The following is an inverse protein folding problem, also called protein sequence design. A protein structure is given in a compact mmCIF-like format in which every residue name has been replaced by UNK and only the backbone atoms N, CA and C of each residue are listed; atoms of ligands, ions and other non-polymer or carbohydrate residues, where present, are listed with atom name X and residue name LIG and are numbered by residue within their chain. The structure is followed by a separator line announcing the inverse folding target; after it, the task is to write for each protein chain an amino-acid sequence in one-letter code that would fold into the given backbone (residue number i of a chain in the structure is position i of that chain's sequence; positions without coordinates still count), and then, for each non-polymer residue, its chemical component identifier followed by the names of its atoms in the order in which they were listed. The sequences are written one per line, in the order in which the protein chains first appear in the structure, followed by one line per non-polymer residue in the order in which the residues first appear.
data_IF_073180192922
#
_entry.id   IF_073180192922
#
_cell.length_a   1.000
_cell.length_b   1.000
_cell.length_c   1.000
_cell.angle_alpha   90.00
_cell.angle_beta   90.00
_cell.angle_gamma   90.00
#
_symmetry.space_group_name_H-M   'P 1'
#
loop_
_entity.id
_entity.type
_entity.pdbx_description
1 polymer ?
#
# COMPACT_ATOMS: atom_id res chain seq x y z
N UNK A 1 -23.88 6.47 -6.76
CA UNK A 1 -22.91 6.34 -5.97
C UNK A 1 -22.38 7.82 -5.30
N UNK A 2 -22.65 8.47 -4.10
CA UNK A 2 -21.87 9.59 -3.61
C UNK A 2 -20.97 9.87 -3.86
N UNK A 3 -20.07 11.26 -4.39
CA UNK A 3 -19.03 11.49 -4.73
C UNK A 3 -18.20 12.78 -3.95
N UNK A 4 -18.56 12.24 -2.85
CA UNK A 4 -17.72 13.95 -1.78
C UNK A 4 -16.69 13.84 -1.35
N UNK A 5 -15.41 14.34 -2.10
CA UNK A 5 -14.48 14.32 -1.65
C UNK A 5 -14.58 15.12 -0.25
N UNK A 6 -14.09 14.80 0.53
CA UNK A 6 -14.55 15.21 2.26
C UNK A 6 -13.03 15.49 2.93
N UNK A 7 -12.27 16.52 2.91
CA UNK A 7 -11.46 17.50 3.46
C UNK A 7 -11.08 17.90 4.95
N UNK A 8 -12.50 17.13 5.73
CA UNK A 8 -12.65 17.25 7.02
C UNK A 8 -11.64 17.02 7.85
N UNK A 9 -10.53 16.35 7.75
CA UNK A 9 -9.25 15.51 8.39
C UNK A 9 -8.14 16.37 8.96
N UNK A 10 -7.96 16.86 9.62
CA UNK A 10 -6.52 17.57 9.81
C UNK A 10 -5.12 16.92 9.65
N UNK A 11 -4.79 17.45 8.91
CA UNK A 11 -3.04 16.41 8.67
C UNK A 11 -2.27 16.52 9.83
N UNK A 12 -2.50 17.22 11.26
CA UNK A 12 -1.79 16.73 12.38
C UNK A 12 -2.15 15.97 12.93
N UNK A 13 -3.68 15.63 12.90
CA UNK A 13 -4.49 14.13 13.57
C UNK A 13 -3.79 13.25 12.45
N UNK A 14 -3.32 13.28 11.26
CA UNK A 14 -2.88 11.74 10.71
C UNK A 14 -1.48 12.04 11.08
N UNK A 15 -0.88 12.51 11.32
CA UNK A 15 0.84 13.07 11.83
C UNK A 15 0.31 12.36 13.00
N UNK A 16 -0.36 12.83 14.02
CA UNK A 16 -0.45 12.05 15.66
C UNK A 16 -0.84 10.40 15.29
N UNK A 17 -2.12 9.90 14.28
CA UNK A 17 -2.46 8.48 14.37
C UNK A 17 -1.50 7.75 13.72
N UNK A 18 -0.72 8.29 12.68
CA UNK A 18 0.33 7.40 11.76
C UNK A 18 1.03 6.11 12.04
N UNK A 19 2.17 6.71 13.32
CA UNK A 19 2.94 6.24 14.03
C UNK A 19 2.57 5.21 15.15
N UNK A 20 1.51 5.04 15.29
CA UNK A 20 0.77 4.34 16.30
C UNK A 20 0.76 2.70 15.76
N UNK A 21 1.51 2.03 16.86
CA UNK A 21 1.90 0.91 16.56
C UNK A 21 0.69 -0.25 15.89
N UNK A 22 -0.04 -0.11 16.40
CA UNK A 22 -1.63 -0.54 16.22
C UNK A 22 -2.63 -0.24 14.83
N UNK A 23 -2.19 0.48 14.20
CA UNK A 23 -2.77 1.75 13.18
C UNK A 23 -2.25 1.36 11.53
N UNK A 24 -2.64 0.26 11.32
CA UNK A 24 -2.48 -0.17 9.75
C UNK A 24 -3.02 0.69 8.42
N UNK A 25 -2.35 0.62 7.14
CA UNK A 25 -2.20 1.03 6.37
C UNK A 25 -3.43 0.61 5.27
N UNK A 26 -4.41 1.29 5.27
CA UNK A 26 -5.35 1.02 3.92
C UNK A 26 -5.38 2.02 2.53
N UNK A 27 -5.52 1.92 1.63
CA UNK A 27 -5.79 3.22 0.73
C UNK A 27 -7.77 3.10 0.69
N UNK A 28 -8.29 2.60 0.86
CA UNK A 28 -10.38 2.81 1.12
C UNK A 28 -10.02 3.54 -0.71
N UNK A 29 -9.17 2.82 -1.67
CA UNK A 29 -9.44 3.19 -2.87
C UNK A 29 -10.10 2.13 -3.69
N UNK A 30 -11.03 3.10 -4.54
CA UNK A 30 -11.83 2.12 -5.74
C UNK A 30 -11.04 2.06 -7.09
N UNK A 31 -11.25 0.63 -7.25
CA UNK A 31 -10.62 0.12 -8.68
C UNK A 31 -11.87 0.73 -9.72
N UNK A 32 -11.29 2.19 -10.85
CA UNK A 32 -11.91 2.20 -11.31
C UNK A 32 -11.47 2.05 -13.02
N UNK A 33 -12.26 1.90 -14.02
CA UNK A 33 -11.77 2.15 -15.25
C UNK A 33 -12.59 3.83 -15.41
N UNK A 34 -11.76 4.03 -16.65
CA UNK A 34 -11.75 5.95 -16.79
C UNK A 34 -13.17 5.76 -17.60
N UNK A 35 -14.49 5.81 -16.94
CA UNK A 35 -15.62 6.13 -17.03
C UNK A 35 -16.19 7.42 -17.13
N UNK A 36 -15.39 8.38 -16.75
CA UNK A 36 -16.57 9.75 -16.61
C UNK A 36 -16.00 10.18 -15.25
N UNK A 37 -16.11 9.04 -14.07
CA UNK A 37 -15.88 9.97 -12.65
C UNK A 37 -14.34 9.39 -12.73
N UNK A 38 -13.82 10.59 -11.40
CA UNK A 38 -12.57 10.54 -11.41
C UNK A 38 -12.01 10.08 -9.58
N UNK A 39 -11.02 8.88 -9.74
CA UNK A 39 -11.05 8.24 -8.19
C UNK A 39 -10.06 9.53 -7.43
N UNK A 40 -10.07 8.92 -5.77
CA UNK A 40 -9.73 9.48 -5.11
C UNK A 40 -7.99 9.60 -5.34
N UNK A 41 -7.36 10.33 -5.05
CA UNK A 41 -5.96 10.02 -5.20
C UNK A 41 -5.36 9.12 -4.00
N UNK A 42 -6.25 8.60 -3.30
CA UNK A 42 -5.75 7.45 -2.18
C UNK A 42 -5.44 6.56 -2.90
N UNK A 43 -6.32 6.43 -3.90
CA UNK A 43 -6.07 5.29 -5.09
C UNK A 43 -4.99 4.66 -5.89
N UNK A 44 -4.37 5.57 -6.14
CA UNK A 44 -2.99 5.55 -6.60
C UNK A 44 -1.66 5.96 -5.42
N UNK A 45 -1.93 6.69 -4.64
CA UNK A 45 -0.82 7.26 -3.76
C UNK A 45 -0.38 6.75 -2.55
N UNK A 46 -1.55 5.90 -1.63
CA UNK A 46 -1.54 5.87 -0.17
C UNK A 46 -0.38 5.30 0.22
N UNK A 47 0.57 4.36 -0.23
CA UNK A 47 1.44 3.61 0.22
C UNK A 47 2.53 4.50 -0.15
N UNK A 48 2.83 4.90 -1.13
CA UNK A 48 4.18 6.08 -1.71
C UNK A 48 4.04 7.12 -0.71
N UNK A 49 2.85 7.56 -0.83
CA UNK A 49 2.70 8.69 0.35
C UNK A 49 3.31 8.75 1.93
N UNK A 50 2.47 7.19 2.21
CA UNK A 50 3.06 7.54 3.77
C UNK A 50 4.78 6.97 3.75
N UNK A 51 4.95 5.86 2.77
CA UNK A 51 6.53 5.54 2.92
C UNK A 51 7.49 6.23 2.44
N UNK A 52 7.01 7.32 1.31
CA UNK A 52 7.81 7.95 0.69
C UNK A 52 8.25 9.38 1.53
N UNK A 53 7.07 10.16 1.30
CA UNK A 53 6.43 11.53 2.25
C UNK A 53 7.08 11.39 3.59
N UNK A 54 5.68 11.04 4.46
CA UNK A 54 5.52 10.85 6.10
C UNK A 54 6.86 10.28 6.41
N UNK A 55 7.46 8.72 6.02
CA UNK A 55 8.74 8.33 6.57
C UNK A 55 9.39 8.82 6.46
N UNK A 56 9.87 8.62 5.06
CA UNK A 56 11.57 8.84 3.90
C UNK A 56 11.88 10.68 4.51
N UNK A 57 11.42 11.23 3.93
CA UNK A 57 11.51 12.88 3.56
C UNK A 57 10.80 13.80 4.68
N UNK A 58 9.70 13.43 5.35
CA UNK A 58 9.57 14.10 6.14
C UNK A 58 9.87 13.59 7.78
N UNK A 59 10.31 12.58 7.91
CA UNK A 59 10.94 11.86 9.11
C UNK A 59 9.24 11.71 10.59
N UNK A 60 8.40 11.57 9.90
CA UNK A 60 7.13 11.88 11.07
C UNK A 60 7.00 10.13 11.51
N UNK A 61 8.00 9.46 10.92
CA UNK A 61 7.76 7.86 11.46
C UNK A 61 8.81 7.25 11.19
N UNK A 62 9.58 5.76 11.42
CA UNK A 62 10.65 5.15 10.45
C UNK A 62 9.63 4.43 9.60
N UNK A 63 10.44 3.96 8.48
CA UNK A 63 10.67 3.94 6.99
C UNK A 63 10.31 1.66 7.77
N UNK A 64 10.85 1.52 8.28
CA UNK A 64 10.65 0.33 9.32
C UNK A 64 8.77 -0.19 9.50
N UNK A 65 8.47 0.93 10.56
CA UNK A 65 7.33 1.28 10.93
C UNK A 65 5.92 1.84 9.85
N UNK A 66 6.58 2.56 8.95
CA UNK A 66 5.56 2.73 7.99
C UNK A 66 5.55 1.42 7.03
N UNK A 67 6.48 0.07 6.14
CA UNK A 67 6.46 -0.84 6.16
C UNK A 67 5.59 -1.87 6.62
N UNK A 68 5.63 -2.13 8.62
CA UNK A 68 5.29 -2.94 8.81
C UNK A 68 4.05 -2.65 9.37
N UNK A 69 3.18 -0.88 8.95
CA UNK A 69 2.03 -1.19 9.04
C UNK A 69 1.43 -1.75 7.42
N UNK A 70 1.61 -1.54 6.48
CA UNK A 70 1.54 -1.99 5.49
C UNK A 70 1.55 -3.20 4.98
N UNK A 71 2.69 -4.30 5.87
CA UNK A 71 2.80 -5.78 5.49
C UNK A 71 2.39 -7.00 6.57
N UNK A 72 3.28 -6.34 7.70
CA UNK A 72 3.61 -7.57 9.48
C UNK A 72 1.96 -7.20 9.97
N UNK A 73 1.31 -6.19 10.03
CA UNK A 73 0.41 -5.49 10.83
C UNK A 73 -0.58 -6.13 10.02
N UNK A 74 -1.28 -5.98 9.27
CA UNK A 74 -2.34 -6.24 8.77
C UNK A 74 -2.67 -7.91 8.68
N UNK A 75 -1.19 -9.05 8.58
CA UNK A 75 -1.04 -9.80 8.19
C UNK A 75 -1.59 -10.57 9.76
N UNK A 76 -1.28 -10.17 10.79
CA UNK A 76 -0.99 -10.02 12.10
C UNK A 76 -3.00 -10.01 12.74
N UNK A 77 -3.55 -8.45 11.70
CA UNK A 77 -5.02 -8.11 12.37
C UNK A 77 -5.61 -9.39 11.54
N UNK A 78 -5.44 -9.84 10.59
CA UNK A 78 -5.90 -10.91 9.57
C UNK A 78 -5.86 -12.60 10.22
N UNK A 79 -4.99 -12.51 10.35
CA UNK A 79 -4.26 -13.99 11.05
C UNK A 79 -3.78 -14.88 9.97
N UNK A 80 -2.72 -14.31 9.14
CA UNK A 80 -2.14 -14.65 8.01
C UNK A 80 -1.06 -14.97 8.71
N UNK A 81 -0.56 -16.53 8.44
CA UNK A 81 0.56 -17.01 9.31
C UNK A 81 2.02 -17.25 7.98
N UNK A 82 1.45 -16.73 6.28
CA UNK A 82 1.96 -17.35 5.43
C UNK A 82 2.67 -16.20 4.55
N UNK A 83 2.62 -14.53 5.12
CA UNK A 83 2.85 -13.70 4.97
C UNK A 83 3.17 -12.65 5.57
N UNK A 84 3.36 -11.45 4.58
CA UNK A 84 3.49 -9.66 5.87
C UNK A 84 5.13 -9.74 6.28
N UNK A 85 5.97 -10.78 6.00
CA UNK A 85 7.22 -10.79 6.41
C UNK A 85 8.03 -11.49 5.23
N UNK A 86 9.23 -10.91 5.35
CA UNK A 86 10.42 -11.43 4.45
C UNK A 86 11.59 -12.38 5.51
N UNK A 87 10.86 -13.68 5.28
CA UNK A 87 11.28 -15.27 6.02
C UNK A 87 11.04 -16.47 4.52
N UNK A 88 12.49 -17.22 4.96
CA UNK A 88 12.25 -18.73 4.66
C UNK A 88 10.99 -19.22 4.84
N UNK A 89 10.42 -19.76 3.50
CA UNK A 89 9.04 -20.86 3.93
C UNK A 89 7.78 -19.52 3.70
N UNK A 90 7.78 -18.91 3.93
CA UNK A 90 6.21 -17.70 3.42
C UNK A 90 6.59 -17.22 1.90
N UNK A 91 5.17 -16.74 1.34
CA UNK A 91 5.14 -16.69 0.32
C UNK A 91 6.22 -15.52 -0.11
N UNK A 92 6.37 -15.44 -1.26
CA UNK A 92 7.39 -14.14 -2.01
C UNK A 92 6.59 -13.53 -2.45
N UNK A 93 5.80 -12.60 -1.89
CA UNK A 93 4.90 -11.16 -2.02
C UNK A 93 6.07 -10.17 -1.66
N UNK A 94 6.79 -9.88 -2.34
CA UNK A 94 8.45 -8.55 -2.07
C UNK A 94 7.75 -7.66 -3.07
N UNK A 95 7.78 -6.10 -2.74
CA UNK A 95 8.16 -4.82 -3.20
C UNK A 95 9.49 -4.66 -3.17
N UNK A 96 9.75 -4.48 -4.56
CA UNK A 96 11.59 -3.18 -4.06
C UNK A 96 10.98 -1.95 -4.93
N UNK A 97 11.26 -1.46 -4.50
CA UNK A 97 11.40 0.52 -4.39
C UNK A 97 12.91 1.01 -4.67
N UNK A 98 12.81 2.24 -5.28
CA UNK A 98 14.13 3.28 -4.51
C UNK A 98 13.80 4.16 -4.09
N UNK A 99 14.35 4.23 -2.54
CA UNK A 99 13.63 4.96 -1.30
C UNK A 99 13.94 6.41 -1.41
N UNK A 100 15.34 7.02 -2.63
CA UNK A 100 14.64 8.05 -3.01
C UNK A 100 13.87 8.62 -4.05
N UNK A 101 13.24 8.05 -4.76
CA UNK A 101 12.40 8.45 -5.69
C UNK A 101 10.63 7.67 -5.44
N UNK A 102 10.63 7.09 -4.52
CA UNK A 102 9.80 6.07 -4.00
C UNK A 102 8.26 7.70 -3.47
N UNK A 103 7.76 8.07 -4.25
CA UNK A 103 6.39 8.86 -3.72
C UNK A 103 4.97 9.17 -4.37
N UNK A 104 4.26 9.82 -4.04
CA UNK A 104 2.74 9.31 -4.24
C UNK A 104 2.63 10.62 -5.68
N UNK A 105 1.97 10.31 -6.57
CA UNK A 105 1.98 11.34 -7.90
C UNK A 105 0.76 11.83 -7.90
N UNK A 106 -0.24 11.00 -7.64
CA UNK A 106 -1.85 11.36 -7.77
C UNK A 106 -2.18 12.70 -6.87
N UNK A 107 -2.81 13.49 -7.21
CA UNK A 107 -3.32 14.56 -6.46
C UNK A 107 -4.68 14.75 -6.85
N UNK A 108 -5.56 16.14 -6.17
CA UNK A 108 -7.06 15.85 -6.62
C UNK A 108 -7.30 16.67 -8.02
N UNK A 109 -6.65 17.25 -8.64
CA UNK A 109 -7.01 17.17 -9.94
C UNK A 109 -6.35 16.13 -11.08
N UNK A 110 -4.78 15.42 -10.71
CA UNK A 110 -4.43 14.96 -11.42
C UNK A 110 -4.40 13.15 -10.98
N UNK A 111 -5.82 12.89 -10.59
CA UNK A 111 -5.96 11.44 -9.48
C UNK A 111 -5.25 10.32 -10.32
N UNK A 112 -5.20 10.13 -11.52
CA UNK A 112 -4.48 9.06 -12.06
C UNK A 112 -3.28 8.97 -12.47
N UNK A 113 -2.82 9.63 -11.87
CA UNK A 113 -1.08 9.29 -11.75
C UNK A 113 -0.42 8.42 -11.16
N UNK A 114 -0.08 7.28 -11.77
CA UNK A 114 1.36 6.15 -11.20
C UNK A 114 1.82 6.62 -10.13
N UNK A 115 2.65 6.04 -9.53
CA UNK A 115 3.39 6.51 -8.22
C UNK A 115 4.72 6.63 -8.53
N UNK A 116 5.59 7.33 -8.11
CA UNK A 116 7.34 7.05 -8.72
C UNK A 116 7.87 6.31 -8.12
N UNK A 117 9.19 5.41 -8.32
CA UNK A 117 9.91 4.61 -7.54
C UNK A 117 9.72 3.43 -7.28
N UNK A 118 8.61 3.42 -7.79
CA UNK A 118 8.47 1.02 -7.64
C UNK A 118 9.13 0.57 -8.96
N UNK A 119 9.96 -0.12 -8.86
CA UNK A 119 10.86 -1.25 -9.70
C UNK A 119 9.72 -2.52 -9.66
N UNK A 120 10.07 -3.86 -8.80
CA UNK A 120 9.49 -4.87 -8.98
C UNK A 120 8.35 -5.09 -7.94
N UNK A 121 7.06 -5.70 -8.22
CA UNK A 121 6.15 -6.51 -7.24
C UNK A 121 6.08 -7.67 -7.89
N UNK A 122 6.62 -8.59 -6.83
CA UNK A 122 6.68 -10.35 -6.98
C UNK A 122 5.19 -10.26 -6.28
N UNK A 123 4.03 -11.24 -6.77
CA UNK A 123 3.12 -12.11 -6.52
C UNK A 123 3.41 -13.32 -6.34
N UNK A 124 3.47 -14.50 -4.85
CA UNK A 124 3.81 -15.41 -4.87
C UNK A 124 5.58 -15.82 -5.91
N UNK A 125 5.79 -15.21 -5.84
CA UNK A 125 7.51 -15.30 -6.65
C UNK A 125 7.39 -15.07 -8.13
N UNK A 126 6.20 -14.36 -8.56
CA UNK A 126 6.21 -14.34 -10.21
C UNK A 126 5.90 -12.62 -9.89
N UNK A 127 6.85 -11.55 -11.25
CA UNK A 127 6.37 -10.70 -11.40
C UNK A 127 5.24 -10.12 -11.81
N UNK A 128 4.63 -9.56 -10.84
CA UNK A 128 3.69 -8.65 -11.28
C UNK A 128 3.64 -7.13 -11.85
N UNK A 129 4.96 -6.86 -11.34
CA UNK A 129 5.35 -5.66 -11.91
C UNK A 129 7.09 -5.87 -12.39
N UNK A 130 7.89 -5.28 -13.45
CA UNK A 130 8.85 -5.66 -14.03
C UNK A 130 9.77 -4.38 -14.19
N UNK A 131 10.13 -4.02 -13.76
CA UNK A 131 11.15 -2.52 -14.07
C UNK A 131 9.95 -0.84 -13.86
N UNK A 132 9.11 -1.36 -13.27
CA UNK A 132 7.65 -0.25 -12.83
C UNK A 132 6.64 -0.64 -14.58
N UNK A 133 7.08 -1.73 -14.65
CA UNK A 133 5.94 -1.56 -15.79
C UNK A 133 5.04 -3.02 -15.17
N UNK A 134 3.41 -3.05 -15.49
CA UNK A 134 2.80 -4.28 -15.43
C UNK A 134 2.79 -5.47 -16.23
N UNK A 135 3.39 -6.48 -15.83
CA UNK A 135 3.51 -8.04 -16.31
C UNK A 135 2.00 -8.68 -17.10
N UNK A 136 1.01 -8.55 -16.34
CA UNK A 136 -0.52 -8.90 -16.58
C UNK A 136 -0.33 -10.23 -15.82
N UNK A 137 0.51 -10.56 -15.20
CA UNK A 137 0.54 -11.72 -14.27
C UNK A 137 -0.55 -11.48 -13.38
N UNK A 138 -1.18 -12.90 -13.27
CA UNK A 138 -1.86 -13.02 -12.34
C UNK A 138 -1.70 -13.98 -11.05
N UNK A 139 -0.72 -14.21 -10.55
CA UNK A 139 -0.35 -15.09 -9.69
C UNK A 139 -1.17 -14.94 -8.14
N UNK A 140 -2.42 -14.39 -8.36
CA UNK A 140 -2.93 -14.00 -6.79
C UNK A 140 -3.67 -15.44 -6.54
N UNK A 141 -3.98 -15.68 -5.28
CA UNK A 141 -5.04 -16.78 -4.41
C UNK A 141 -5.68 -16.33 -3.67
N UNK A 142 -6.89 -17.22 -3.52
CA UNK A 142 -7.87 -16.68 -2.90
C UNK A 142 -6.91 -17.22 -0.98
N UNK A 143 -6.91 -16.27 -0.45
CA UNK A 143 -6.70 -16.25 1.29
C UNK A 143 -7.87 -16.93 1.80
N UNK A 144 -7.29 -17.66 2.41
CA UNK A 144 -8.59 -18.64 3.36
C UNK A 144 -8.13 -18.68 5.11
N UNK A 145 -8.96 -18.09 5.86
CA UNK A 145 -8.57 -18.34 7.16
C UNK A 145 -8.68 -20.11 7.43
N UNK A 146 -7.59 -20.55 8.05
CA UNK A 146 -7.58 -21.99 8.27
C UNK A 146 -8.39 -21.80 9.96
N UNK A 147 -9.32 -22.19 9.91
CA UNK A 147 -9.81 -22.29 10.93
C UNK A 147 -9.16 -23.45 11.67
N UNK A 148 -8.48 -22.68 13.37
CA UNK A 148 -8.17 -23.55 14.76
C UNK A 148 -9.09 -24.90 14.59
N UNK A 149 -8.72 -26.02 14.35
CA UNK A 149 -9.19 -27.16 14.60
C UNK A 149 -9.76 -27.32 16.13
N UNK A 150 -10.63 -27.21 16.54
CA UNK A 150 -11.06 -27.92 17.82
C UNK A 150 -10.22 -28.91 18.74
#
# INVERSE_FOLDING_TARGET
GASVVNFNMSEDDLRLAMPLPWVATASDGGSKIPSGTQPHPRSFGTFPRKIGRYAIEECVLTPEAAIRSATGLPAEILGMSDRGLLAEGLAADVVVFAPSEFRDRADYDNPWQVSAGLRYVLVNGVFAVYEGVPTGALSGRSLRKVGTAQ
#
